data_IF_978760637350
#
_entry.id   IF_978760637350
#
_cell.length_a   1.000
_cell.length_b   1.000
_cell.length_c   1.000
_cell.angle_alpha   90.00
_cell.angle_beta   90.00
_cell.angle_gamma   90.00
#
_symmetry.space_group_name_H-M   'P 1'
#
loop_
_entity.id
_entity.type
_entity.pdbx_description
1 polymer ?
#
# COMPACT_ATOMS: atom_id res chain seq x y z
N UNK A 1 -15.10 53.54 -2.78
CA UNK A 1 -14.41 53.74 -3.66
C UNK A 1 -13.35 53.14 -4.33
N UNK A 2 -12.88 52.08 -3.53
CA UNK A 2 -10.88 51.48 -4.25
C UNK A 2 -11.69 50.65 -5.40
N UNK A 3 -12.78 49.60 -4.77
CA UNK A 3 -13.33 48.38 -5.48
C UNK A 3 -14.23 49.19 -6.82
N UNK A 4 -14.41 50.23 -6.65
CA UNK A 4 -15.56 50.85 -8.09
C UNK A 4 -14.33 51.31 -9.11
N UNK A 5 -12.82 51.87 -8.69
CA UNK A 5 -12.05 52.08 -9.34
C UNK A 5 -11.69 50.88 -10.35
N UNK A 6 -11.06 49.99 -9.50
CA UNK A 6 -10.75 48.71 -9.87
C UNK A 6 -12.05 48.07 -10.96
N UNK A 7 -12.85 47.92 -10.61
CA UNK A 7 -14.26 47.22 -11.79
C UNK A 7 -14.21 48.72 -13.36
N UNK A 8 -14.36 49.47 -12.93
CA UNK A 8 -13.96 50.55 -13.89
C UNK A 8 -12.54 50.42 -14.87
N UNK A 9 -11.83 50.43 -14.27
CA UNK A 9 -10.18 49.97 -15.00
C UNK A 9 -10.22 48.76 -15.64
N UNK A 10 -10.60 47.52 -15.14
CA UNK A 10 -10.96 46.40 -15.54
C UNK A 10 -11.58 46.26 -16.63
N UNK A 11 -12.64 47.04 -16.62
CA UNK A 11 -13.53 47.29 -17.62
C UNK A 11 -13.04 47.86 -19.30
N UNK A 12 -12.47 49.08 -18.92
CA UNK A 12 -11.56 50.12 -20.10
C UNK A 12 -10.16 49.14 -20.09
N UNK A 13 -10.12 48.30 -19.58
CA UNK A 13 -8.71 47.00 -20.00
C UNK A 13 -8.83 45.76 -20.08
N UNK A 14 -10.04 45.16 -20.94
CA UNK A 14 -10.45 44.07 -20.63
C UNK A 14 -9.29 43.59 -21.62
N UNK A 15 -8.49 43.09 -22.45
CA UNK A 15 -7.82 42.96 -22.88
C UNK A 15 -7.00 42.40 -22.38
N UNK A 16 -6.29 43.44 -21.78
CA UNK A 16 -5.05 43.26 -20.80
C UNK A 16 -5.40 42.23 -19.71
N UNK A 17 -6.87 42.68 -18.87
CA UNK A 17 -7.34 41.54 -17.92
C UNK A 17 -7.13 39.95 -18.49
N UNK A 18 -7.53 39.59 -19.69
CA UNK A 18 -7.89 38.42 -19.82
C UNK A 18 -6.60 37.92 -20.26
N UNK A 19 -5.99 39.00 -20.93
CA UNK A 19 -4.12 38.11 -21.22
C UNK A 19 -2.93 37.95 -20.39
N UNK A 20 -3.73 38.73 -19.42
CA UNK A 20 -2.89 39.15 -18.05
C UNK A 20 -3.12 37.21 -16.98
N UNK A 21 -4.47 36.67 -17.15
CA UNK A 21 -5.03 35.78 -16.29
C UNK A 21 -4.92 34.89 -17.39
N UNK A 22 -4.98 34.60 -18.50
CA UNK A 22 -4.61 33.40 -19.24
C UNK A 22 -2.62 33.41 -19.17
N UNK A 23 -2.07 34.33 -19.61
CA UNK A 23 -0.42 34.11 -19.00
C UNK A 23 -0.38 33.44 -17.61
N UNK A 24 -0.92 33.98 -16.43
CA UNK A 24 -1.10 33.41 -15.43
C UNK A 24 -1.46 31.97 -15.06
N UNK A 25 -2.58 31.95 -15.51
CA UNK A 25 -3.08 29.96 -15.61
C UNK A 25 -1.86 29.71 -16.63
N UNK A 26 -1.52 29.53 -17.16
CA UNK A 26 -0.39 29.22 -18.81
C UNK A 26 0.42 28.44 -17.50
N UNK A 27 1.45 29.60 -16.56
CA UNK A 27 2.11 29.69 -16.05
C UNK A 27 2.08 28.72 -15.01
N UNK A 28 0.80 28.83 -13.97
CA UNK A 28 0.37 27.62 -12.77
C UNK A 28 0.24 26.03 -13.64
N UNK A 29 -0.28 26.20 -14.98
CA UNK A 29 -0.38 24.71 -15.89
C UNK A 29 1.09 23.94 -15.72
N UNK A 30 1.96 25.08 -16.29
CA UNK A 30 3.37 24.89 -16.68
C UNK A 30 4.26 24.31 -15.57
N UNK A 31 3.69 25.03 -14.27
CA UNK A 31 4.46 24.66 -13.10
C UNK A 31 4.08 23.09 -12.85
N UNK A 32 2.65 22.82 -13.28
CA UNK A 32 2.41 21.39 -12.25
C UNK A 32 2.72 20.45 -13.22
N UNK A 33 2.64 20.79 -14.57
CA UNK A 33 3.64 19.85 -15.61
C UNK A 33 5.29 19.77 -15.04
N UNK A 34 5.69 20.29 -14.76
CA UNK A 34 7.39 21.03 -14.54
C UNK A 34 7.72 20.37 -13.10
N UNK A 35 6.65 20.63 -12.36
CA UNK A 35 6.37 20.26 -10.90
C UNK A 35 5.16 19.41 -10.32
N UNK A 36 5.11 18.29 -10.60
CA UNK A 36 3.69 17.65 -10.01
C UNK A 36 3.41 17.57 -9.38
N UNK A 37 2.28 17.88 -8.58
CA UNK A 37 2.03 17.86 -6.90
C UNK A 37 2.41 16.94 -6.44
N UNK A 38 2.95 16.40 -5.07
CA UNK A 38 3.06 15.63 -4.43
C UNK A 38 2.13 15.62 -3.98
N UNK A 39 1.54 14.10 -4.08
CA UNK A 39 0.18 13.60 -2.98
C UNK A 39 1.00 12.41 -2.03
N UNK A 40 0.57 12.88 -0.98
CA UNK A 40 1.18 12.02 0.19
C UNK A 40 -0.43 11.73 1.13
N UNK A 41 -0.07 10.29 0.56
CA UNK A 41 -1.19 9.43 1.76
C UNK A 41 -0.73 8.83 2.81
N UNK A 42 0.30 9.63 3.59
CA UNK A 42 0.42 9.06 5.05
C UNK A 42 -0.54 9.53 6.09
N UNK A 43 -1.46 8.74 6.62
CA UNK A 43 -2.17 9.01 7.33
C UNK A 43 -1.17 9.77 8.74
N UNK A 44 -0.28 9.44 8.90
CA UNK A 44 0.59 9.89 10.31
C UNK A 44 0.76 11.39 10.06
N UNK A 45 0.90 12.40 8.66
CA UNK A 45 1.07 13.43 8.32
C UNK A 45 -0.03 14.60 8.97
N UNK A 46 -1.04 13.33 8.66
CA UNK A 46 -2.34 14.69 9.46
C UNK A 46 -2.33 14.57 11.12
N UNK A 47 -1.48 14.16 11.85
CA UNK A 47 -1.02 13.58 13.21
C UNK A 47 -0.11 14.65 13.39
N UNK A 48 -0.39 16.07 15.00
CA UNK A 48 0.08 16.59 15.53
C UNK A 48 2.20 16.14 15.63
N UNK A 49 2.96 17.15 14.68
CA UNK A 49 4.01 16.88 14.72
C UNK A 49 4.94 16.96 15.81
N UNK A 50 4.06 17.91 16.96
CA UNK A 50 4.67 18.17 17.98
C UNK A 50 4.22 16.90 18.98
N UNK A 51 4.00 16.45 18.99
CA UNK A 51 3.76 14.97 19.58
C UNK A 51 4.65 14.06 20.09
N UNK A 52 5.08 13.84 21.33
CA UNK A 52 6.16 12.86 21.87
C UNK A 52 5.73 11.34 21.20
N UNK A 53 4.72 11.25 21.14
CA UNK A 53 4.17 9.55 21.50
C UNK A 53 4.39 9.52 19.46
N UNK A 54 3.78 10.77 19.33
CA UNK A 54 3.90 10.76 17.49
C UNK A 54 5.44 10.29 16.98
N UNK A 55 6.32 11.13 17.53
CA UNK A 55 7.60 11.19 17.17
C UNK A 55 8.16 9.82 17.40
N UNK A 56 8.09 9.46 18.81
CA UNK A 56 8.32 8.11 19.23
C UNK A 56 8.07 6.78 18.33
N UNK A 57 7.23 6.48 17.42
CA UNK A 57 6.81 6.03 16.88
C UNK A 57 6.83 6.27 15.73
N UNK A 58 7.13 6.81 15.24
CA UNK A 58 8.23 7.49 13.55
C UNK A 58 9.18 7.24 13.94
N UNK A 59 9.88 7.64 15.03
CA UNK A 59 11.28 7.00 14.82
C UNK A 59 12.17 5.16 14.77
N UNK A 60 10.82 4.64 15.34
CA UNK A 60 10.83 3.35 15.41
C UNK A 60 10.28 3.06 14.02
N UNK A 61 9.39 3.40 13.46
CA UNK A 61 9.12 2.81 12.19
C UNK A 61 10.40 3.30 11.21
N UNK A 62 11.12 4.35 11.09
CA UNK A 62 12.48 4.84 10.60
C UNK A 62 13.63 3.50 10.87
N UNK A 63 13.96 3.09 12.22
CA UNK A 63 14.82 2.37 12.71
C UNK A 63 14.82 0.96 12.49
N UNK A 64 13.41 0.80 12.27
CA UNK A 64 13.21 -1.04 12.07
C UNK A 64 13.31 -1.46 11.09
N UNK A 65 13.52 -0.66 9.76
CA UNK A 65 12.72 -0.40 8.48
C UNK A 65 11.79 -1.68 7.60
N UNK A 66 10.66 -0.48 8.22
CA UNK A 66 9.82 -1.29 7.60
C UNK A 66 8.66 -2.30 8.23
N UNK A 67 8.21 -2.11 9.02
CA UNK A 67 7.07 -3.40 9.96
C UNK A 67 5.89 -3.56 8.56
N UNK A 68 6.11 -2.97 7.57
CA UNK A 68 4.74 -3.16 6.38
C UNK A 68 5.85 -3.93 5.38
N UNK A 69 5.11 -5.22 5.45
CA UNK A 69 5.11 -6.47 4.91
C UNK A 69 4.14 -6.18 3.30
N UNK A 70 4.72 -6.82 2.34
CA UNK A 70 3.55 -7.68 1.05
C UNK A 70 3.68 -8.92 1.56
N UNK A 71 1.99 -9.40 1.94
CA UNK A 71 1.85 -10.48 1.54
C UNK A 71 1.59 -11.26 0.47
N UNK A 72 2.22 -12.16 -0.45
CA UNK A 72 1.44 -12.75 -1.34
C UNK A 72 1.50 -13.94 -1.08
N UNK A 73 -0.01 -14.38 -1.98
CA UNK A 73 -0.87 -15.57 -1.51
C UNK A 73 -0.81 -16.23 -2.57
N UNK A 74 -0.28 -17.74 -2.89
CA UNK A 74 -1.39 -18.41 -3.87
C UNK A 74 -2.39 -19.13 -3.70
N UNK A 75 -3.30 -19.11 -4.35
CA UNK A 75 -4.31 -19.88 -4.01
C UNK A 75 -4.88 -20.89 -5.34
N UNK A 76 -4.89 -21.96 -5.10
CA UNK A 76 -5.73 -22.75 -5.95
C UNK A 76 -6.90 -23.05 -6.17
N UNK A 77 -7.42 -22.80 -7.68
CA UNK A 77 -9.06 -22.73 -7.74
C UNK A 77 -9.43 -24.08 -7.55
N UNK A 78 -9.13 -25.09 -7.95
CA UNK A 78 -9.31 -26.61 -7.35
C UNK A 78 -8.21 -27.26 -7.05
N UNK A 79 -8.06 -27.44 -5.72
CA UNK A 79 -7.44 -28.04 -4.82
C UNK A 79 -7.37 -29.59 -4.73
N UNK A 80 -8.54 -30.06 -5.56
CA UNK A 80 -8.60 -31.74 -5.87
C UNK A 80 -7.83 -32.12 -7.03
N UNK A 81 -7.86 -31.43 -8.25
CA UNK A 81 -7.41 -31.39 -9.44
C UNK A 81 -6.24 -31.06 -9.68
N UNK A 82 -5.59 -29.59 -9.25
CA UNK A 82 -4.38 -28.83 -8.79
C UNK A 82 -4.03 -28.57 -7.41
N UNK A 83 -3.32 -29.40 -6.66
CA UNK A 83 -3.22 -29.06 -4.80
C UNK A 83 -1.75 -28.03 -4.83
N UNK A 84 -1.71 -26.97 -3.93
CA UNK A 84 -0.87 -26.32 -4.25
C UNK A 84 0.39 -26.46 -4.03
N UNK A 85 1.05 -27.66 -3.65
CA UNK A 85 2.17 -28.81 -3.11
C UNK A 85 2.67 -28.45 -5.17
N UNK A 86 1.90 -28.64 -6.11
CA UNK A 86 2.62 -28.63 -7.37
C UNK A 86 2.92 -27.80 -7.89
N UNK A 87 3.06 -26.52 -6.95
CA UNK A 87 3.32 -25.15 -7.98
C UNK A 87 4.47 -24.71 -6.42
N UNK A 88 5.29 -25.70 -5.70
CA UNK A 88 6.29 -24.23 -5.46
C UNK A 88 7.18 -24.34 -6.37
N UNK A 89 7.33 -24.74 -7.18
CA UNK A 89 8.07 -24.12 -8.82
C UNK A 89 8.10 -22.85 -8.64
N UNK A 90 7.06 -22.27 -8.86
CA UNK A 90 6.40 -21.16 -8.87
C UNK A 90 6.58 -19.78 -7.92
N UNK A 91 6.18 -20.57 -6.88
CA UNK A 91 6.41 -19.74 -5.43
C UNK A 91 8.29 -19.86 -5.56
N UNK A 92 9.40 -20.61 -6.04
CA UNK A 92 10.64 -20.17 -5.83
C UNK A 92 10.74 -19.27 -7.25
N UNK A 93 10.85 -19.65 -8.44
CA UNK A 93 10.48 -18.63 -9.13
C UNK A 93 9.65 -17.27 -9.12
N UNK A 94 9.06 -17.09 -8.06
CA UNK A 94 8.37 -15.79 -8.20
C UNK A 94 9.08 -15.07 -6.95
N UNK A 95 9.69 -15.91 -5.84
CA UNK A 95 10.93 -15.42 -4.72
C UNK A 95 12.11 -14.95 -5.09
N UNK A 96 12.59 -15.73 -6.08
CA UNK A 96 14.05 -15.48 -6.56
C UNK A 96 13.76 -14.15 -7.81
N UNK A 97 12.73 -13.78 -8.36
CA UNK A 97 12.48 -13.31 -9.02
C UNK A 97 12.30 -11.10 -8.07
N UNK A 98 11.98 -11.81 -7.22
CA UNK A 98 11.59 -10.63 -6.24
C UNK A 98 13.10 -9.87 -5.84
N UNK A 99 13.93 -11.60 -5.20
CA UNK A 99 15.33 -10.71 -4.83
C UNK A 99 15.80 -10.31 -6.06
N UNK A 100 16.11 -11.04 -7.04
CA UNK A 100 16.66 -9.93 -8.39
C UNK A 100 16.38 -8.33 -8.91
N UNK A 101 15.16 -8.69 -8.18
CA UNK A 101 14.69 -7.01 -8.76
C UNK A 101 15.71 -5.84 -7.92
N UNK A 102 16.08 -5.99 -6.90
CA UNK A 102 17.10 -5.36 -5.90
C UNK A 102 15.55 -4.17 -4.97
N UNK A 103 14.23 -4.62 -5.09
CA UNK A 103 13.88 -4.02 -4.07
C UNK A 103 13.28 -4.37 -2.73
N UNK A 104 13.61 -5.77 -2.41
CA UNK A 104 12.94 -6.81 -1.33
C UNK A 104 14.43 -6.74 -0.32
N UNK A 105 14.26 -6.92 0.56
CA UNK A 105 15.40 -7.21 1.69
C UNK A 105 15.33 -9.19 1.78
N UNK A 106 14.22 -9.56 1.82
CA UNK A 106 13.97 -10.56 1.71
C UNK A 106 12.64 -11.50 1.57
N UNK A 107 11.90 -12.88 1.59
CA UNK A 107 11.49 -13.14 0.69
C UNK A 107 10.75 -14.41 1.77
N UNK A 108 10.05 -14.51 2.42
CA UNK A 108 10.13 -15.75 3.56
C UNK A 108 8.59 -16.53 2.96
N UNK A 109 8.97 -17.71 2.70
CA UNK A 109 7.82 -18.67 2.01
C UNK A 109 7.97 -20.42 2.30
N UNK A 110 9.27 -20.43 2.57
CA UNK A 110 9.53 -21.61 3.30
C UNK A 110 9.81 -21.38 4.49
N UNK A 111 10.40 -22.64 5.40
CA UNK A 111 11.57 -22.53 6.20
C UNK A 111 12.62 -22.90 5.43
N UNK A 112 13.23 -21.59 5.13
CA UNK A 112 14.66 -21.73 4.91
C UNK A 112 15.37 -22.01 6.19
N UNK A 113 16.42 -23.28 6.12
CA UNK A 113 17.44 -23.63 7.00
C UNK A 113 17.00 -23.06 8.69
N UNK A 114 16.77 -24.58 9.09
CA UNK A 114 16.73 -24.24 10.83
C UNK A 114 17.91 -24.50 11.21
N UNK A 115 18.74 -24.71 10.35
CA UNK A 115 20.36 -24.76 10.59
C UNK A 115 21.05 -24.09 11.76
N UNK A 116 21.35 -22.74 11.16
CA UNK A 116 21.81 -21.23 12.08
C UNK A 116 20.97 -21.58 13.40
N UNK A 117 19.67 -21.43 13.39
CA UNK A 117 18.88 -21.19 14.63
C UNK A 117 18.76 -22.24 15.26
N UNK A 118 18.58 -23.78 14.85
CA UNK A 118 19.03 -24.82 15.72
C UNK A 118 20.41 -24.70 16.23
N UNK A 119 21.69 -24.32 15.50
CA UNK A 119 22.90 -24.61 16.31
C UNK A 119 23.19 -23.23 17.35
N UNK A 120 22.23 -22.11 16.62
CA UNK A 120 22.88 -21.25 17.43
C UNK A 120 21.85 -21.13 19.08
N UNK A 121 20.74 -21.47 18.65
CA UNK A 121 19.03 -21.74 20.09
C UNK A 121 19.51 -23.20 21.06
N UNK A 122 19.80 -23.95 20.48
CA UNK A 122 19.79 -25.20 20.81
C UNK A 122 20.57 -25.14 21.87
N UNK A 123 21.99 -25.38 22.05
CA UNK A 123 22.83 -24.59 23.18
C UNK A 123 22.10 -24.12 24.42
N UNK A 124 21.34 -23.42 24.29
CA UNK A 124 20.57 -22.86 25.17
C UNK A 124 18.95 -23.10 25.46
N UNK A 125 19.16 -23.91 25.00
CA UNK A 125 17.67 -24.47 25.16
C UNK A 125 16.81 -24.62 26.42
N UNK A 126 17.47 -24.78 27.33
CA UNK A 126 17.31 -25.53 28.75
C UNK A 126 17.07 -23.78 29.40
N UNK A 127 17.94 -22.86 29.14
CA UNK A 127 17.27 -21.80 29.72
C UNK A 127 16.20 -20.53 29.53
N UNK A 128 16.02 -21.36 27.91
CA UNK A 128 14.24 -20.94 27.52
C UNK A 128 13.29 -21.62 28.29
N UNK A 129 13.23 -22.39 28.70
CA UNK A 129 12.37 -23.59 29.52
C UNK A 129 12.04 -23.05 30.40
N UNK A 130 10.37 -22.83 30.80
CA UNK A 130 9.40 -22.44 31.95
C UNK A 130 9.82 -23.07 32.76
N UNK A 131 10.32 -23.29 34.32
CA UNK A 131 10.59 -23.92 35.48
C UNK A 131 9.67 -25.11 35.61
N UNK A 132 8.65 -25.42 35.43
CA UNK A 132 7.67 -26.16 36.05
C UNK A 132 8.53 -26.99 34.20
N UNK A 133 8.82 -27.22 33.50
CA UNK A 133 8.91 -27.90 32.13
C UNK A 133 10.55 -28.14 32.43
N UNK A 134 11.60 -27.35 32.79
CA UNK A 134 12.33 -28.09 33.45
C UNK A 134 12.69 -29.27 33.93
N UNK A 135 11.94 -29.49 35.50
CA UNK A 135 11.69 -30.40 36.41
C UNK A 135 11.29 -31.87 35.42
N UNK A 136 10.36 -31.48 34.41
CA UNK A 136 9.89 -32.84 33.44
C UNK A 136 11.48 -33.24 32.50
N UNK A 137 12.27 -32.47 32.17
CA UNK A 137 13.27 -32.37 31.38
C UNK A 137 14.44 -32.80 31.95
N UNK A 138 14.51 -33.06 33.11
CA UNK A 138 15.49 -34.04 34.18
C UNK A 138 15.39 -35.24 33.96
N UNK A 139 14.85 -35.85 33.83
CA UNK A 139 14.28 -36.70 33.60
C UNK A 139 14.60 -37.56 32.21
N UNK A 140 14.68 -36.66 31.25
CA UNK A 140 15.25 -37.81 30.01
C UNK A 140 16.71 -37.41 30.38
N UNK A 141 17.79 -36.92 31.12
CA UNK A 141 19.24 -36.72 31.06
C UNK A 141 19.21 -38.33 32.12
N UNK A 142 18.33 -39.26 32.49
CA UNK A 142 18.65 -40.78 33.15
C UNK A 142 18.33 -41.13 32.26
N UNK A 143 20.00 -42.31 33.09
CA UNK A 143 20.45 -43.22 31.90
C UNK A 143 19.34 -44.07 30.97
N UNK A 144 17.95 -44.20 31.76
CA UNK A 144 17.27 -45.27 31.36
C UNK A 144 16.69 -44.58 29.67
N UNK A 145 17.10 -43.01 30.09
CA UNK A 145 16.05 -42.21 28.86
C UNK A 145 16.67 -42.03 27.78
N UNK A 146 18.14 -41.99 28.41
CA UNK A 146 19.04 -41.72 27.36
C UNK A 146 19.22 -43.00 26.42
N UNK A 147 19.40 -44.36 26.95
CA UNK A 147 19.14 -45.45 26.03
C UNK A 147 18.38 -45.26 25.10
N UNK A 148 17.00 -45.55 25.59
CA UNK A 148 15.63 -45.37 25.12
C UNK A 148 15.82 -44.25 23.86
N UNK A 149 16.30 -42.85 23.93
CA UNK A 149 16.19 -42.10 22.90
C UNK A 149 17.49 -42.28 21.56
N UNK A 150 18.39 -43.15 22.14
CA UNK A 150 19.59 -43.69 21.19
C UNK A 150 19.16 -44.22 20.97
N UNK A 151 18.64 -45.31 21.01
CA UNK A 151 17.51 -46.86 20.13
C UNK A 151 16.60 -45.71 19.24
N UNK A 152 16.28 -44.76 19.90
CA UNK A 152 14.93 -43.47 18.80
C UNK A 152 15.34 -43.08 17.73
N UNK A 153 16.89 -42.41 18.47
CA UNK A 153 17.66 -41.81 17.15
C UNK A 153 17.63 -42.78 16.00
N UNK A 154 18.89 -44.27 16.05
CA UNK A 154 19.03 -45.02 15.65
C UNK A 154 17.83 -45.48 14.32
N UNK A 155 16.32 -45.78 15.20
CA UNK A 155 15.45 -45.85 14.06
C UNK A 155 15.15 -45.22 13.25
N UNK A 156 14.63 -43.39 13.85
CA UNK A 156 14.83 -42.35 12.96
C UNK A 156 16.06 -42.32 11.63
N UNK A 157 17.30 -42.70 12.12
CA UNK A 157 18.33 -42.86 11.19
C UNK A 157 17.95 -43.51 10.08
N UNK A 158 17.97 -45.34 10.54
CA UNK A 158 17.28 -45.88 9.71
C UNK A 158 16.34 -46.04 8.40
N UNK A 159 15.60 -45.36 8.88
CA UNK A 159 14.08 -44.75 7.67
C UNK A 159 14.92 -44.22 6.32
N UNK A 160 14.02 -44.20 5.34
CA UNK A 160 14.16 -43.83 4.19
C UNK A 160 14.18 -42.24 4.17
N UNK A 161 13.57 -41.88 4.60
CA UNK A 161 13.56 -40.69 5.00
C UNK A 161 14.65 -39.96 5.98
N UNK A 162 15.47 -39.44 5.68
CA UNK A 162 17.05 -39.94 6.49
C UNK A 162 17.83 -38.18 6.43
N UNK A 163 17.33 -38.11 5.40
CA UNK A 163 18.83 -36.49 5.20
C UNK A 163 18.30 -35.45 6.04
N UNK A 164 16.67 -34.89 6.10
CA UNK A 164 16.43 -34.07 7.23
C UNK A 164 16.37 -34.48 8.79
N UNK A 165 16.08 -35.85 8.58
CA UNK A 165 16.40 -36.25 10.52
C UNK A 165 17.64 -36.76 11.00
N UNK A 166 18.57 -36.86 9.83
CA UNK A 166 20.18 -37.01 10.44
C UNK A 166 20.75 -35.24 11.12
N UNK A 167 20.59 -34.27 10.24
CA UNK A 167 20.95 -33.04 10.94
C UNK A 167 20.08 -32.98 12.35
N UNK A 168 18.74 -33.20 12.30
CA UNK A 168 17.69 -32.89 13.16
C UNK A 168 18.51 -33.49 14.94
N UNK A 169 18.69 -35.11 14.31
CA UNK A 169 19.38 -35.90 15.28
C UNK A 169 20.92 -35.22 15.65
N UNK A 170 21.63 -34.99 14.97
CA UNK A 170 23.33 -34.22 15.30
C UNK A 170 23.29 -32.83 15.76
N UNK A 171 22.04 -32.23 16.06
CA UNK A 171 22.08 -30.97 16.75
C UNK A 171 21.30 -31.16 18.22
N UNK A 172 20.09 -32.16 17.83
CA UNK A 172 19.01 -32.69 19.19
C UNK A 172 19.06 -33.81 19.23
N UNK A 173 20.30 -34.59 20.17
CA UNK A 173 20.06 -35.90 20.71
C UNK A 173 19.38 -36.25 21.69
N UNK A 174 19.08 -35.34 22.02
CA UNK A 174 17.85 -35.59 23.70
C UNK A 174 16.43 -35.39 22.93
N UNK A 175 16.38 -34.88 22.17
CA UNK A 175 14.91 -34.40 21.63
C UNK A 175 14.32 -33.17 22.61
N UNK A 176 15.62 -32.33 22.77
CA UNK A 176 14.66 -31.08 23.64
C UNK A 176 14.00 -30.28 22.37
N UNK A 177 13.72 -29.81 21.25
CA UNK A 177 12.84 -28.97 19.72
C UNK A 177 12.40 -29.47 20.21
N UNK A 178 11.28 -30.57 20.25
CA UNK A 178 9.97 -30.63 20.56
C UNK A 178 9.12 -29.52 21.65
N UNK A 179 10.12 -29.97 23.34
CA UNK A 179 9.46 -29.56 23.61
C UNK A 179 9.71 -28.14 24.00
N UNK A 180 10.51 -27.64 23.24
CA UNK A 180 11.04 -26.11 23.22
C UNK A 180 9.69 -25.75 22.20
N UNK A 181 9.36 -26.26 20.74
CA UNK A 181 8.37 -25.78 20.69
C UNK A 181 6.98 -25.81 20.84
N UNK A 182 6.55 -26.66 22.00
CA UNK A 182 5.47 -26.70 22.47
C UNK A 182 5.31 -25.81 23.36
N UNK A 183 6.31 -25.12 24.20
CA UNK A 183 5.78 -24.07 25.08
C UNK A 183 6.17 -23.00 24.04
N UNK A 184 6.60 -22.27 23.14
CA UNK A 184 6.96 -21.36 22.37
C UNK A 184 5.59 -21.04 21.39
N UNK A 185 5.43 -22.45 20.85
CA UNK A 185 4.55 -22.26 19.44
C UNK A 185 2.96 -22.63 19.95
N UNK A 186 3.10 -23.32 21.52
CA UNK A 186 1.56 -23.26 21.84
C UNK A 186 0.75 -22.53 22.71
N UNK A 187 1.48 -21.00 22.93
CA UNK A 187 0.52 -20.37 23.11
C UNK A 187 0.06 -18.59 22.52
N UNK A 188 0.52 -19.08 21.08
CA UNK A 188 0.29 -18.03 20.38
C UNK A 188 -0.94 -18.49 19.30
N UNK A 189 -1.75 -17.24 18.50
CA UNK A 189 -3.34 -17.65 17.83
C UNK A 189 -1.95 -17.75 16.87
N UNK A 190 -2.38 -18.75 16.07
CA UNK A 190 -1.73 -19.79 15.25
C UNK A 190 -2.31 -19.14 13.90
N UNK A 191 -1.32 -18.71 13.14
CA UNK A 191 -1.33 -19.16 12.12
C UNK A 191 -1.58 -20.56 11.20
N UNK A 192 -2.69 -20.69 11.18
CA UNK A 192 -2.95 -22.68 10.61
C UNK A 192 -1.78 -22.78 9.34
N UNK A 193 -0.48 -22.84 9.86
CA UNK A 193 0.07 -22.95 8.24
C UNK A 193 0.62 -24.60 8.77
N UNK A 194 0.30 -25.36 7.77
CA UNK A 194 0.92 -26.75 7.29
C UNK A 194 2.33 -26.22 6.68
N UNK A 195 3.48 -27.10 7.54
CA UNK A 195 4.87 -26.96 7.51
C UNK A 195 5.29 -28.21 7.05
N UNK A 196 4.69 -29.26 6.90
CA UNK A 196 5.18 -30.61 6.43
C UNK A 196 6.59 -30.88 5.37
N UNK A 197 5.86 -29.96 4.22
CA UNK A 197 6.75 -30.30 3.13
C UNK A 197 8.00 -28.86 3.12
N UNK A 198 7.83 -28.05 4.16
CA UNK A 198 8.97 -27.09 4.36
C UNK A 198 8.11 -25.87 4.02
N UNK A 199 7.30 -25.63 2.67
CA UNK A 199 6.81 -24.66 2.71
C UNK A 199 5.65 -23.88 3.73
N UNK A 200 5.11 -22.51 3.46
CA UNK A 200 4.58 -21.89 4.04
C UNK A 200 2.86 -22.75 3.70
N UNK A 201 2.19 -23.50 4.41
CA UNK A 201 0.65 -23.77 3.08
C UNK A 201 -0.44 -23.69 4.33
N UNK A 202 -1.46 -23.69 3.52
CA UNK A 202 -2.54 -23.72 4.34
C UNK A 202 -2.74 -25.08 4.67
N UNK A 203 -3.74 -25.25 6.10
CA UNK A 203 -3.93 -26.72 6.29
C UNK A 203 -4.72 -27.54 5.69
N UNK A 204 -5.45 -27.12 4.59
CA UNK A 204 -6.35 -27.48 3.75
C UNK A 204 -5.74 -27.63 2.34
N UNK A 205 -4.08 -26.78 2.03
CA UNK A 205 -3.85 -27.47 0.63
C UNK A 205 -4.09 -26.60 -0.60
N UNK A 206 -4.72 -25.29 0.10
CA UNK A 206 -5.30 -24.48 -0.58
C UNK A 206 -4.86 -23.26 -1.34
N UNK A 207 -3.87 -22.90 -0.44
CA UNK A 207 -2.92 -22.07 0.00
C UNK A 207 -1.21 -21.83 0.36
N UNK A 208 -0.64 -20.94 -0.08
CA UNK A 208 0.69 -20.81 -0.02
C UNK A 208 0.44 -19.44 0.08
N UNK A 209 1.44 -18.74 1.24
CA UNK A 209 1.72 -17.87 1.67
C UNK A 209 3.36 -17.19 1.79
N UNK A 210 3.68 -16.17 1.02
CA UNK A 210 4.63 -15.68 1.43
C UNK A 210 4.86 -14.37 1.58
N UNK A 211 5.78 -14.23 2.81
CA UNK A 211 5.99 -12.87 3.10
C UNK A 211 7.31 -12.37 2.88
N UNK A 212 7.05 -11.05 2.04
CA UNK A 212 7.89 -10.50 1.72
C UNK A 212 8.26 -8.91 2.54
N UNK A 213 9.50 -8.51 2.55
CA UNK A 213 9.99 -7.48 3.39
C UNK A 213 11.06 -6.66 2.14
N UNK A 214 10.12 -5.53 2.00
CA UNK A 214 10.53 -4.32 1.32
C UNK A 214 11.04 -3.54 1.48
N UNK A 215 12.10 -2.82 0.57
CA UNK A 215 13.40 -1.89 1.01
C UNK A 215 12.96 -0.43 2.01
N UNK A 216 11.60 -0.81 1.44
CA UNK A 216 11.20 1.00 1.81
C UNK A 216 9.38 0.68 2.36
N UNK A 217 9.14 1.91 2.67
CA UNK A 217 7.89 1.94 3.35
C UNK A 217 6.79 1.93 2.12
N UNK A 218 5.60 1.66 2.75
CA UNK A 218 4.47 1.36 1.92
C UNK A 218 3.97 2.57 1.72
N UNK A 219 3.97 3.98 2.76
CA UNK A 219 3.85 5.20 2.53
C UNK A 219 4.79 5.74 0.95
N UNK A 220 5.65 5.05 0.95
CA UNK A 220 6.31 5.57 -0.45
C UNK A 220 5.64 5.31 -1.21
N UNK A 221 4.54 5.43 -2.23
CA UNK A 221 3.45 4.97 -3.50
C UNK A 221 3.85 5.57 -4.58
N UNK A 222 5.58 6.03 -5.20
CA UNK A 222 5.71 5.49 -6.34
C UNK A 222 7.39 4.36 -5.81
N UNK A 223 7.52 4.00 -4.69
CA UNK A 223 7.91 2.71 -4.95
C UNK A 223 7.04 1.44 -4.23
N UNK A 224 5.88 1.51 -3.89
CA UNK A 224 5.11 0.59 -4.09
C UNK A 224 4.22 0.23 -5.26
N UNK A 225 3.96 1.79 -5.75
CA UNK A 225 3.70 0.89 -7.44
C UNK A 225 4.91 0.41 -8.33
N UNK A 226 5.97 0.72 -8.38
CA UNK A 226 7.14 0.03 -9.00
C UNK A 226 7.16 -1.07 -8.62
N UNK A 227 7.02 -1.62 -7.02
CA UNK A 227 6.66 -2.89 -6.42
C UNK A 227 6.25 -4.01 -6.87
N UNK A 228 4.85 -3.29 -6.85
CA UNK A 228 3.68 -4.18 -7.25
C UNK A 228 3.54 -3.96 -9.16
N UNK A 229 3.83 -3.55 -9.89
CA UNK A 229 4.01 -3.55 -10.89
C UNK A 229 4.95 -4.72 -11.50
N UNK A 230 6.42 -4.32 -10.72
CA UNK A 230 7.77 -5.94 -10.75
C UNK A 230 7.04 -7.45 -10.07
N UNK A 231 6.03 -7.12 -9.27
CA UNK A 231 5.31 -8.40 -8.89
C UNK A 231 4.91 -8.73 -9.94
N UNK A 232 3.26 -8.05 -10.78
CA UNK A 232 2.81 -8.59 -11.39
C UNK A 232 3.45 -9.01 -13.01
N UNK A 233 4.76 -8.23 -13.16
CA UNK A 233 5.03 -8.33 -14.72
C UNK A 233 5.79 -10.12 -14.29
N UNK A 234 6.60 -9.86 -13.36
CA UNK A 234 7.11 -11.35 -12.75
C UNK A 234 6.10 -12.68 -12.66
N UNK A 235 4.70 -12.58 -12.40
CA UNK A 235 3.85 -13.32 -12.24
C UNK A 235 3.47 -13.78 -13.87
N UNK A 236 3.38 -12.69 -14.73
CA UNK A 236 2.85 -13.36 -16.36
C UNK A 236 4.07 -13.67 -16.74
N UNK A 237 5.32 -13.23 -16.96
CA UNK A 237 6.48 -14.16 -16.97
C UNK A 237 6.83 -15.50 -16.73
N UNK A 238 6.60 -15.63 -15.27
CA UNK A 238 6.60 -17.13 -14.60
C UNK A 238 5.21 -17.70 -15.40
N UNK A 239 3.84 -17.58 -15.27
CA UNK A 239 2.62 -18.16 -16.25
C UNK A 239 3.21 -18.62 -17.28
N UNK A 240 3.93 -17.64 -18.40
CA UNK A 240 4.18 -17.95 -19.62
C UNK A 240 5.33 -19.33 -19.98
N UNK A 241 6.76 -19.29 -18.95
CA UNK A 241 7.29 -20.12 -19.22
C UNK A 241 7.12 -21.20 -18.41
N UNK A 242 5.72 -21.51 -17.15
CA UNK A 242 5.71 -22.93 -17.33
C UNK A 242 4.39 -23.71 -18.09
N UNK A 243 3.41 -22.42 -18.85
CA UNK A 243 2.50 -22.79 -19.68
C UNK A 243 3.47 -23.67 -20.89
N UNK A 244 4.81 -22.77 -21.26
CA UNK A 244 5.83 -23.55 -22.70
C UNK A 244 6.28 -25.31 -21.87
N UNK A 245 6.41 -25.26 -20.64
CA UNK A 245 7.75 -26.48 -20.32
C UNK A 245 6.63 -27.56 -19.97
N UNK A 246 5.58 -27.46 -19.95
CA UNK A 246 4.42 -28.69 -19.85
C UNK A 246 4.25 -29.11 -18.86
N UNK A 247 4.40 -28.66 -17.78
CA UNK A 247 4.04 -29.03 -16.14
C UNK A 247 2.69 -28.89 -16.03
N UNK A 248 2.83 -28.35 -14.46
CA UNK A 248 1.35 -28.07 -13.74
C UNK A 248 0.47 -26.90 -14.39
N UNK A 249 -0.33 -26.59 -14.53
CA UNK A 249 -1.47 -25.46 -15.81
C UNK A 249 -1.16 -24.24 -14.63
N UNK A 250 -0.29 -23.33 -14.90
CA UNK A 250 -0.22 -22.16 -14.39
C UNK A 250 -1.52 -21.56 -14.12
N UNK A 251 -2.67 -21.62 -15.02
CA UNK A 251 -4.12 -20.79 -15.18
C UNK A 251 -4.76 -21.36 -13.68
N UNK A 252 -4.23 -22.44 -12.96
CA UNK A 252 -5.24 -23.21 -12.21
C UNK A 252 -4.95 -21.85 -10.57
N UNK A 253 -3.79 -21.08 -10.46
CA UNK A 253 -3.54 -20.46 -9.44
C UNK A 253 -3.95 -18.79 -9.39
N UNK A 254 -4.21 -18.69 -8.49
CA UNK A 254 -4.52 -17.05 -8.26
C UNK A 254 -3.58 -16.89 -7.51
N UNK A 255 -2.80 -15.39 -7.79
CA UNK A 255 -2.27 -14.99 -7.40
C UNK A 255 -2.69 -13.64 -6.47
N UNK A 256 -2.82 -13.37 -5.05
CA UNK A 256 -3.17 -12.67 -4.21
C UNK A 256 -2.49 -11.63 -4.09
N UNK A 257 -2.41 -10.28 -3.60
CA UNK A 257 -1.51 -9.34 -2.94
C UNK A 257 -2.22 -8.77 -1.76
N UNK A 258 -1.46 -8.51 -0.50
CA UNK A 258 -2.21 -7.95 0.56
C UNK A 258 -0.94 -7.46 1.52
N UNK A 259 -1.14 -7.04 2.70
CA UNK A 259 -0.34 -5.72 3.60
C UNK A 259 -0.29 -4.35 3.24
N UNK A 260 0.38 -3.68 3.36
CA UNK A 260 0.52 -2.30 2.96
C UNK A 260 0.56 -1.54 1.72
N UNK A 261 1.64 -2.20 1.36
CA UNK A 261 1.24 -1.96 -0.16
C UNK A 261 0.07 -1.90 -1.08
N UNK A 262 -0.45 -3.03 -1.44
CA UNK A 262 -1.73 -2.91 -2.04
C UNK A 262 -2.95 -1.86 -1.71
N UNK A 263 -2.64 -2.12 -0.52
CA UNK A 263 -3.94 -1.14 0.26
C UNK A 263 -3.31 0.27 0.34
N UNK A 264 -2.29 1.03 0.59
CA UNK A 264 -1.73 2.24 0.16
C UNK A 264 -1.80 2.58 -1.35
N UNK A 265 -1.70 1.52 -2.42
CA UNK A 265 -1.86 1.84 -3.57
C UNK A 265 -3.24 2.18 -3.90
N UNK A 266 -4.03 0.85 -3.48
CA UNK A 266 -6.02 0.66 -3.80
C UNK A 266 -6.32 2.50 -3.25
N UNK A 267 -5.87 2.93 -2.14
CA UNK A 267 -5.89 4.10 -1.14
C UNK A 267 -5.86 5.24 -2.29
N UNK A 268 -4.73 5.21 -2.72
CA UNK A 268 -4.40 6.93 -3.17
C UNK A 268 -4.58 6.79 -4.59
N UNK A 269 -5.33 5.42 -5.44
CA UNK A 269 -5.63 5.49 -6.88
C UNK A 269 -7.15 6.00 -6.53
N UNK A 270 -7.62 5.57 -5.23
CA UNK A 270 -9.18 5.72 -4.41
C UNK A 270 -9.29 7.39 -4.67
N UNK A 271 -8.75 8.18 -3.82
CA UNK A 271 -8.58 9.38 -3.56
C UNK A 271 -8.38 10.51 -4.83
N UNK A 272 -7.37 9.69 -5.92
CA UNK A 272 -6.94 10.05 -6.75
C UNK A 272 -8.29 10.57 -7.44
N UNK A 273 -8.85 9.07 -7.54
CA UNK A 273 -10.45 9.21 -8.27
C UNK A 273 -11.63 10.36 -7.81
N UNK A 274 -11.49 10.12 -6.49
CA UNK A 274 -12.68 10.77 -5.70
C UNK A 274 -12.45 12.00 -6.02
N UNK A 275 -11.29 12.38 -5.75
CA UNK A 275 -10.90 14.00 -5.81
C UNK A 275 -11.59 14.49 -7.50
N UNK A 276 -10.89 13.92 -8.58
CA UNK A 276 -11.13 14.14 -9.91
C UNK A 276 -13.02 13.98 -10.16
N UNK A 277 -13.34 12.57 -9.64
CA UNK A 277 -14.97 12.96 -9.39
C UNK A 277 -16.01 13.43 -9.49
N UNK A 278 -15.40 14.08 -7.80
CA UNK A 278 -16.42 14.79 -7.05
C UNK A 278 -15.95 16.20 -7.38
N UNK A 279 -14.60 16.74 -7.86
CA UNK A 279 -14.35 17.83 -8.45
C UNK A 279 -15.44 18.05 -9.92
N UNK A 280 -15.09 17.32 -10.95
CA UNK A 280 -15.84 17.01 -11.91
C UNK A 280 -17.37 17.18 -11.78
N UNK A 281 -18.14 16.48 -11.32
CA UNK A 281 -19.47 16.20 -11.08
C UNK A 281 -19.90 17.36 -10.46
N UNK A 282 -19.36 17.94 -9.16
CA UNK A 282 -19.52 19.18 -8.63
C UNK A 282 -19.62 20.26 -9.54
N UNK A 283 -18.73 20.82 -10.15
CA UNK A 283 -18.47 21.93 -11.60
C UNK A 283 -19.88 21.74 -12.21
N UNK A 284 -19.66 20.01 -12.83
CA UNK A 284 -21.06 20.20 -13.86
C UNK A 284 -22.23 20.32 -13.50
N UNK A 285 -22.48 20.16 -12.21
CA UNK A 285 -23.61 20.06 -11.48
C UNK A 285 -23.92 21.56 -11.18
N UNK A 286 -23.64 22.04 -10.58
CA UNK A 286 -23.31 23.67 -10.60
C UNK A 286 -23.50 24.39 -12.12
N UNK A 287 -22.58 24.06 -12.52
CA UNK A 287 -23.16 24.63 -14.06
C UNK A 287 -24.29 25.06 -14.48
N UNK A 288 -24.81 23.47 -14.19
CA UNK A 288 -26.20 22.92 -14.49
C UNK A 288 -27.02 23.83 -14.09
N UNK A 289 -27.18 23.85 -12.36
CA UNK A 289 -27.94 24.68 -11.51
C UNK A 289 -27.90 26.11 -12.19
N UNK A 290 -26.46 26.82 -12.61
CA UNK A 290 -26.56 28.32 -12.95
C UNK A 290 -27.11 28.33 -14.06
N UNK A 291 -26.71 27.74 -15.29
CA UNK A 291 -27.67 27.66 -16.30
C UNK A 291 -29.14 27.35 -16.23
N UNK A 292 -29.71 26.75 -16.02
CA UNK A 292 -31.31 26.19 -14.96
C UNK A 292 -31.67 28.07 -14.69
N UNK A 293 -30.85 28.55 -13.60
CA UNK A 293 -31.14 30.18 -13.51
C UNK A 293 -31.21 30.88 -13.67
N UNK A 294 -29.71 31.33 -14.82
CA UNK A 294 -30.03 32.38 -15.59
C UNK A 294 -30.19 31.86 -17.11
N UNK A 295 -30.83 30.58 -17.61
CA UNK A 295 -31.23 30.81 -19.02
C UNK A 295 -30.19 31.26 -20.08
N UNK A 296 -28.70 31.35 -19.94
CA UNK A 296 -28.33 32.43 -21.09
C UNK A 296 -27.21 31.67 -20.63
N UNK A 297 -26.17 31.20 -22.46
CA UNK A 297 -25.28 30.26 -22.19
C UNK A 297 -23.80 31.41 -22.12
N UNK A 298 -23.84 32.76 -22.41
CA UNK A 298 -23.05 33.97 -21.89
C UNK A 298 -23.32 33.67 -20.29
N UNK A 299 -23.97 33.18 -19.43
CA UNK A 299 -23.53 33.50 -17.78
C UNK A 299 -23.09 32.18 -17.48
N UNK A 300 -22.51 31.10 -18.65
CA UNK A 300 -22.08 29.93 -18.34
C UNK A 300 -20.38 30.46 -18.13
N UNK A 301 -19.97 31.07 -19.06
CA UNK A 301 -18.50 32.16 -19.45
C UNK A 301 -17.90 32.71 -18.50
N UNK A 302 -18.77 33.42 -17.54
CA UNK A 302 -19.54 34.29 -16.39
C UNK A 302 -19.04 33.59 -15.00
N UNK A 303 -19.44 32.55 -15.18
CA UNK A 303 -19.50 31.79 -13.65
C UNK A 303 -18.33 30.95 -13.80
N UNK A 304 -18.21 30.00 -14.84
CA UNK A 304 -16.71 28.85 -14.92
C UNK A 304 -15.90 29.93 -15.11
N UNK A 305 -15.26 31.01 -15.94
CA UNK A 305 -13.86 31.54 -15.87
C UNK A 305 -13.23 31.86 -14.53
N UNK A 306 -14.26 32.79 -14.12
CA UNK A 306 -13.43 33.33 -12.69
C UNK A 306 -13.08 32.20 -11.88
N UNK A 307 -14.36 31.48 -11.65
CA UNK A 307 -13.86 29.96 -10.76
C UNK A 307 -12.54 29.05 -11.29
N UNK A 308 -12.87 28.68 -12.55
CA UNK A 308 -11.78 27.85 -12.73
C UNK A 308 -9.98 28.16 -12.56
N UNK A 309 -10.28 29.94 -12.58
CA UNK A 309 -8.96 30.85 -12.27
C UNK A 309 -8.70 30.73 -10.80
N UNK A 310 -9.71 30.93 -10.22
CA UNK A 310 -9.31 30.87 -9.09
C UNK A 310 -8.63 29.39 -8.14
N UNK A 311 -9.50 28.61 -8.84
CA UNK A 311 -9.09 27.00 -8.40
C UNK A 311 -7.37 26.47 -8.88
N UNK A 312 -7.33 27.01 -9.70
CA UNK A 312 -6.14 26.92 -10.55
C UNK A 312 -4.74 27.58 -9.36
N UNK A 313 -4.94 29.20 -9.21
CA UNK A 313 -4.24 29.93 -8.65
C UNK A 313 -4.41 28.97 -6.73
N UNK A 314 -5.29 28.56 -6.59
CA UNK A 314 -5.63 28.23 -4.99
C UNK A 314 -4.82 26.77 -5.32
N UNK A 315 -4.88 25.88 -5.80
CA UNK A 315 -3.80 24.77 -6.01
C UNK A 315 -2.56 25.15 -6.21
N UNK A 316 -2.23 25.84 -7.11
CA UNK A 316 -1.16 26.29 -7.80
C UNK A 316 0.01 27.25 -6.59
N UNK A 317 -0.93 28.12 -6.39
CA UNK A 317 0.29 28.21 -4.69
C UNK A 317 0.00 27.59 -3.58
N UNK A 318 -0.90 26.93 -3.34
CA UNK A 318 -0.51 25.47 -2.35
C UNK A 318 0.57 24.64 -2.90
N UNK A 319 0.46 24.10 -3.83
CA UNK A 319 2.03 23.73 -4.88
C UNK A 319 3.10 24.64 -4.52
N UNK A 320 3.24 25.90 -4.72
CA UNK A 320 4.44 26.37 -4.62
C UNK A 320 4.79 26.49 -3.18
N UNK A 321 4.08 26.54 -2.04
CA UNK A 321 4.12 26.83 -0.43
C UNK A 321 4.60 25.45 0.03
N UNK A 322 4.49 24.63 -1.19
CA UNK A 322 5.03 22.83 -0.55
C UNK A 322 3.79 22.24 0.55
N UNK A 323 2.47 22.68 0.28
CA UNK A 323 1.42 22.32 0.51
C UNK A 323 1.12 20.90 0.14
N UNK A 324 1.52 19.70 1.22
CA UNK A 324 0.94 18.15 -0.16
C UNK A 324 -0.42 17.81 -0.13
N UNK A 325 -0.79 17.01 -1.01
CA UNK A 325 -2.31 16.93 -1.15
C UNK A 325 -2.39 16.15 -0.49
N UNK A 326 -3.20 15.53 0.51
CA UNK A 326 -3.70 13.82 0.96
C UNK A 326 -5.44 14.16 0.89
N UNK A 327 -5.96 13.14 1.40
CA UNK A 327 -7.10 12.81 1.52
C UNK A 327 -8.35 13.71 1.93
N UNK A 328 -7.71 14.67 2.83
CA UNK A 328 -8.67 15.34 3.39
C UNK A 328 -8.45 16.88 2.46
N UNK A 329 -7.27 17.25 2.01
CA UNK A 329 -7.05 18.40 0.90
C UNK A 329 -8.29 18.25 -0.09
N UNK A 330 -8.15 17.01 -0.47
CA UNK A 330 -8.72 16.71 -1.41
C UNK A 330 -10.81 16.81 -1.70
N UNK A 331 -10.98 16.85 -0.36
CA UNK A 331 -12.10 17.66 -0.17
C UNK A 331 -12.43 19.00 0.02
N UNK A 332 -11.81 19.82 0.18
CA UNK A 332 -11.70 21.51 -0.47
C UNK A 332 -11.51 21.64 -1.62
N UNK A 333 -11.38 20.82 -2.87
CA UNK A 333 -11.69 21.41 -4.45
C UNK A 333 -13.05 21.59 -4.42
N UNK A 334 -14.02 20.65 -3.50
CA UNK A 334 -15.99 20.84 -4.16
C UNK A 334 -16.14 21.86 -3.50
N UNK A 335 -15.29 22.05 -1.80
CA UNK A 335 -15.81 22.84 -1.24
C UNK A 335 -15.44 24.31 -1.89
N UNK A 336 -14.05 24.43 -2.30
CA UNK A 336 -13.89 26.01 -3.25
C UNK A 336 -15.05 26.29 -4.69
N UNK A 337 -15.74 24.89 -5.01
CA UNK A 337 -16.22 25.43 -6.72
C UNK A 337 -17.80 25.87 -6.09
N UNK A 338 -18.08 25.18 -4.57
CA UNK A 338 -19.60 26.04 -4.30
C UNK A 338 -19.82 27.04 -3.36
N UNK A 339 -18.60 27.08 -2.56
CA UNK A 339 -18.38 28.78 -1.95
C UNK A 339 -18.12 29.68 -3.19
N UNK A 340 -17.33 29.35 -4.19
CA UNK A 340 -16.40 30.15 -5.70
C UNK A 340 -17.92 30.24 -6.65
N UNK A 341 -18.47 30.07 -6.37
CA UNK A 341 -19.72 30.31 -7.74
C UNK A 341 -20.12 31.45 -7.11
N UNK A 342 -20.60 31.20 -5.95
CA UNK A 342 -21.87 32.60 -5.04
C UNK A 342 -21.15 33.60 -5.57
N UNK A 343 -19.80 34.18 -5.70
CA UNK A 343 -19.25 35.52 -5.66
C UNK A 343 -20.11 35.82 -7.65
N UNK A 344 -19.81 34.77 -8.36
CA UNK A 344 -20.26 35.06 -9.84
C UNK A 344 -21.54 35.02 -10.12
N UNK A 345 -22.24 34.34 -8.99
CA UNK A 345 -24.11 34.41 -9.11
C UNK A 345 -24.62 35.69 -8.54
N UNK A 346 -24.14 36.07 -7.26
CA UNK A 346 -24.24 37.66 -7.17
C UNK A 346 -23.96 38.66 -7.96
N UNK A 347 -22.41 38.72 -8.23
CA UNK A 347 -22.35 39.55 -9.30
C UNK A 347 -23.46 39.39 -10.66
N UNK A 348 -23.40 38.20 -11.36
CA UNK A 348 -23.98 38.45 -12.26
C UNK A 348 -25.43 38.49 -12.28
N UNK A 349 -25.99 38.28 -11.42
CA UNK A 349 -27.24 38.78 -10.72
C UNK A 349 -27.47 40.02 -10.80
N UNK A 350 -26.71 40.98 -10.27
CA UNK A 350 -26.64 42.12 -10.43
C UNK A 350 -26.64 42.99 -11.16
N UNK A 351 -25.72 42.43 -12.43
CA UNK A 351 -25.52 43.08 -13.86
C UNK A 351 -26.87 42.86 -14.50
N UNK A 352 -27.58 41.64 -14.36
CA UNK A 352 -28.87 41.38 -14.67
C UNK A 352 -29.94 42.30 -14.42
N UNK A 353 -29.63 42.57 -13.01
CA UNK A 353 -30.74 43.95 -12.50
C UNK A 353 -30.91 44.72 -13.35
N UNK A 354 -29.42 45.26 -13.31
CA UNK A 354 -29.32 46.62 -13.53
C UNK A 354 -29.61 47.09 -15.37
N UNK A 355 -29.07 46.00 -15.90
CA UNK A 355 -29.38 45.95 -17.47
C UNK A 355 -30.97 45.61 -17.67
N UNK A 356 -31.83 45.18 -16.83
CA UNK A 356 -33.29 45.25 -16.66
C UNK A 356 -33.55 46.39 -16.40
N UNK A 357 -33.17 47.17 -15.33
CA UNK A 357 -33.45 48.63 -15.41
C UNK A 357 -32.90 49.90 -16.38
N UNK A 358 -32.16 48.95 -16.89
CA UNK A 358 -31.64 50.01 -18.79
C UNK A 358 -30.45 50.56 -18.78
N UNK A 359 -29.62 50.01 -17.67
CA UNK A 359 -28.47 50.87 -17.54
C UNK A 359 -27.62 49.85 -18.61
N UNK A 360 -26.70 51.17 -19.41
CA UNK A 360 -25.67 51.08 -19.90
C UNK A 360 -24.44 50.08 -19.81
N UNK A 361 -24.05 49.70 -21.08
CA UNK A 361 -22.84 48.34 -20.55
C UNK A 361 -21.81 49.14 -19.63
N UNK A 362 -21.30 50.33 -20.00
CA UNK A 362 -20.33 51.40 -19.71
C UNK A 362 -20.56 52.09 -17.95
N UNK A 363 -22.33 52.36 -17.90
CA UNK A 363 -22.32 52.68 -16.42
C UNK A 363 -22.72 51.83 -15.60
#
# INVERSE_FOLDING_TARGET
ELLRRLGQWSARHYRWVFSGVAVLMAGVVLLFILKPPHIESDILDLLPRNNKVVQDFRMAMEDFKSLDYLFVVLETKDPKAHPIDGYEEFADAFAEGLRKSGMVDGVEYRLQDYEPIVRTMLPYTLLYLDAPVLQNVSDRFADRQIRRQVESNKELLLNLASIITKQLVQYDPFGLFPILKKQFLGKGQQLKVDVSDGYYLSKDGTALIMVVRPKRPAQDIAFGKRLMATARTLESEIRKRMAKEGGEDPSAIVVKYGGGYPVAQDDANLIKRDAVVNTVTSLVLVMFVFLWAFRRKSALVYGWLPLLVGLLLTFGTAHLLGVTLNSATAGFGALLIGLGIDFSTVMYGRYIEERNRGIGVEE
#
